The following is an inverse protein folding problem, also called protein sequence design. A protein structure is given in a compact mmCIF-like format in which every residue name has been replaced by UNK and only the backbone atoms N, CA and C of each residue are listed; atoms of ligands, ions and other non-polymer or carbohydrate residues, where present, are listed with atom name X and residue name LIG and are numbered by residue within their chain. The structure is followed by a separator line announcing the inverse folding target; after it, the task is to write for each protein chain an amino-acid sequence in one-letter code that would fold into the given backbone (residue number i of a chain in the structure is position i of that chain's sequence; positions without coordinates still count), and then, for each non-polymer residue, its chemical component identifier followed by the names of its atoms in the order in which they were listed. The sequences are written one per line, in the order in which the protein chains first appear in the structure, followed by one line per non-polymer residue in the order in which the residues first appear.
data_IF_968267515022
#
_entry.id   IF_968267515022
#
_cell.length_a   1.000
_cell.length_b   1.000
_cell.length_c   1.000
_cell.angle_alpha   90.00
_cell.angle_beta   90.00
_cell.angle_gamma   90.00
#
_symmetry.space_group_name_H-M   'P 1'
#
loop_
_entity.id
_entity.type
_entity.pdbx_description
1 polymer ?
#
# COMPACT_ATOMS: atom_id res chain seq x y z
N UNK A 1 0.52 2.63 25.55
CA UNK A 1 1.25 2.91 24.41
C UNK A 1 3.09 3.29 24.87
N UNK A 2 3.88 2.47 24.74
CA UNK A 2 5.08 3.00 25.48
C UNK A 2 5.50 4.08 24.60
N UNK A 3 6.79 5.29 25.29
CA UNK A 3 6.81 6.32 24.90
C UNK A 3 7.58 6.30 23.70
N UNK A 4 8.25 5.11 23.37
CA UNK A 4 9.07 4.77 22.30
C UNK A 4 8.27 4.80 21.08
N UNK A 5 6.82 3.78 21.16
CA UNK A 5 5.41 4.04 20.19
C UNK A 5 5.01 5.33 19.98
N UNK A 6 4.88 6.05 21.16
CA UNK A 6 4.50 7.64 20.56
C UNK A 6 5.44 8.36 19.79
N UNK A 7 6.53 8.41 20.38
CA UNK A 7 7.97 8.91 18.94
C UNK A 7 7.46 8.26 17.45
N UNK A 8 7.80 7.30 17.80
CA UNK A 8 7.92 6.16 16.05
C UNK A 8 6.03 6.79 15.31
N UNK A 9 5.25 7.08 16.25
CA UNK A 9 3.57 7.33 15.87
C UNK A 9 4.03 8.62 14.91
N UNK A 10 4.32 9.83 16.14
CA UNK A 10 4.32 10.76 15.66
C UNK A 10 5.13 10.94 14.37
N UNK A 11 6.79 10.97 14.29
CA UNK A 11 7.16 10.96 13.16
C UNK A 11 6.62 10.30 11.63
N UNK A 12 5.60 9.21 11.61
CA UNK A 12 5.56 8.30 10.63
C UNK A 12 3.85 9.22 10.46
N UNK A 13 2.78 9.90 11.14
CA UNK A 13 2.34 10.75 10.85
C UNK A 13 2.39 11.73 10.09
N UNK A 14 3.32 12.55 10.66
CA UNK A 14 4.35 13.94 10.29
C UNK A 14 4.82 13.35 8.71
N UNK A 15 5.60 12.49 8.42
CA UNK A 15 5.82 11.78 7.03
C UNK A 15 4.47 11.52 6.05
N UNK A 16 3.25 10.77 6.47
CA UNK A 16 2.49 10.59 5.85
C UNK A 16 1.41 11.97 5.67
N UNK A 17 1.49 12.75 6.88
CA UNK A 17 0.76 14.13 5.99
C UNK A 17 1.77 14.54 5.25
N UNK A 18 2.68 15.31 4.91
CA UNK A 18 3.64 15.54 4.25
C UNK A 18 3.68 15.27 2.80
N UNK A 19 3.49 13.72 2.75
CA UNK A 19 3.24 12.89 1.79
C UNK A 19 1.99 13.11 0.58
N UNK A 20 1.47 13.90 1.51
CA UNK A 20 -0.22 13.55 1.51
C UNK A 20 -0.77 12.44 1.00
N UNK A 21 -0.49 10.90 1.66
CA UNK A 21 -0.85 10.10 2.31
C UNK A 21 -2.35 10.26 2.92
N UNK A 22 -2.71 10.89 4.25
CA UNK A 22 -3.65 10.96 4.61
C UNK A 22 -3.67 12.70 5.10
N UNK A 23 -5.36 12.69 5.68
CA UNK A 23 -5.77 13.94 6.28
C UNK A 23 -6.30 14.00 7.57
N UNK A 24 -6.75 14.74 8.21
CA UNK A 24 -7.31 14.55 9.43
C UNK A 24 -8.98 14.23 8.55
N UNK A 25 -9.43 13.75 9.73
CA UNK A 25 -11.06 12.91 9.34
C UNK A 25 -11.34 13.40 10.12
N UNK A 26 -12.41 13.30 9.98
CA UNK A 26 -13.69 13.83 10.98
C UNK A 26 -15.62 12.40 11.20
N UNK A 27 -14.65 11.43 10.14
CA UNK A 27 -15.63 10.26 10.31
C UNK A 27 -15.53 9.55 11.72
N UNK A 28 -16.89 9.10 11.77
CA UNK A 28 -17.43 8.54 12.88
C UNK A 28 -16.67 7.26 13.19
N UNK A 29 -15.99 6.91 11.89
CA UNK A 29 -15.30 5.16 11.93
C UNK A 29 -14.01 5.76 12.65
N UNK A 30 -12.85 4.59 13.24
CA UNK A 30 -11.79 5.23 13.54
C UNK A 30 -11.38 3.80 13.62
N UNK A 31 -10.57 3.08 13.20
CA UNK A 31 -9.63 1.77 13.61
C UNK A 31 -8.72 2.30 14.37
N UNK A 32 -8.15 0.98 15.25
CA UNK A 32 -7.03 1.26 16.32
C UNK A 32 -5.78 1.31 15.63
N UNK A 33 -4.66 2.05 16.08
CA UNK A 33 -3.18 1.45 15.58
C UNK A 33 -2.34 0.75 16.56
N UNK A 34 -1.89 -0.52 15.90
CA UNK A 34 -1.03 -1.47 16.67
C UNK A 34 0.50 -1.06 15.77
N UNK A 35 1.18 -1.52 16.85
CA UNK A 35 2.66 -1.40 16.16
C UNK A 35 3.40 -2.99 16.82
N UNK A 36 4.02 -3.61 15.65
CA UNK A 36 4.72 -4.87 15.46
C UNK A 36 5.98 -4.82 15.71
N UNK A 37 6.67 -5.13 16.41
CA UNK A 37 8.11 -5.18 16.04
C UNK A 37 8.47 -6.27 15.36
N UNK A 38 9.08 -6.03 14.16
CA UNK A 38 10.25 -6.54 13.07
C UNK A 38 11.36 -7.12 13.53
N UNK A 39 11.96 -8.16 12.73
CA UNK A 39 13.17 -9.08 13.65
C UNK A 39 14.31 -8.12 13.45
N UNK A 40 14.29 -7.37 12.69
CA UNK A 40 15.60 -6.25 12.99
C UNK A 40 15.50 -5.10 13.44
N UNK A 41 14.44 -5.38 14.96
CA UNK A 41 14.10 -4.51 15.80
C UNK A 41 13.83 -3.37 15.56
N UNK A 42 12.76 -2.58 14.64
CA UNK A 42 12.22 -1.58 13.81
C UNK A 42 10.59 -2.01 14.19
N UNK A 43 9.52 -0.57 14.54
CA UNK A 43 8.26 -1.08 14.59
C UNK A 43 7.73 -0.74 13.28
N UNK A 44 6.78 -1.51 12.99
CA UNK A 44 5.93 -1.20 11.83
C UNK A 44 4.28 -1.09 12.27
N UNK A 45 4.29 0.15 11.89
CA UNK A 45 2.72 0.86 12.06
C UNK A 45 2.10 -0.23 11.29
N UNK A 46 0.83 -0.53 11.79
CA UNK A 46 -0.33 -1.21 11.44
C UNK A 46 -1.53 -0.70 11.90
N UNK A 47 -2.48 -1.22 11.01
CA UNK A 47 -3.86 -0.35 11.26
C UNK A 47 -4.56 -1.25 11.57
N UNK A 48 -5.48 -1.85 12.37
CA UNK A 48 -6.02 -3.20 12.40
C UNK A 48 -7.92 -2.14 11.53
N UNK A 49 -8.24 -3.10 10.30
CA UNK A 49 -9.17 -2.63 10.01
C UNK A 49 -10.06 -4.20 9.44
N UNK A 50 -9.83 -4.76 10.58
CA UNK A 50 -10.72 -6.03 10.50
C UNK A 50 -12.24 -5.91 11.01
N UNK A 51 -12.57 -5.22 11.43
CA UNK A 51 -14.12 -4.42 11.62
C UNK A 51 -14.77 -3.70 10.04
N UNK A 52 -14.03 -3.31 9.35
CA UNK A 52 -13.72 -2.42 8.19
C UNK A 52 -13.52 -2.97 6.35
N UNK A 53 -14.77 -4.32 6.27
CA UNK A 53 -14.46 -5.35 5.11
C UNK A 53 -14.88 -4.87 4.16
N UNK A 54 -15.24 -3.42 3.51
CA UNK A 54 -15.37 -3.16 1.89
C UNK A 54 -14.93 -1.79 1.66
N UNK A 55 -13.68 -2.14 1.25
CA UNK A 55 -13.41 -0.27 0.34
C UNK A 55 -13.41 -0.80 -1.27
N UNK A 56 -13.85 -0.18 -2.04
CA UNK A 56 -13.43 -0.20 -3.24
C UNK A 56 -12.74 0.63 -3.80
N UNK A 57 -11.42 -0.07 -4.77
CA UNK A 57 -10.03 1.10 -4.83
C UNK A 57 -9.38 1.16 -6.41
N UNK A 58 -9.35 2.35 -6.61
CA UNK A 58 -8.65 2.58 -8.15
C UNK A 58 -7.23 2.86 -8.37
N UNK A 59 -6.29 1.91 -8.86
CA UNK A 59 -5.11 2.02 -9.35
C UNK A 59 -3.73 2.45 -8.48
N UNK A 60 -2.91 1.69 -8.23
CA UNK A 60 -1.28 1.68 -7.95
C UNK A 60 -1.07 1.25 -6.29
N UNK A 61 -0.13 0.83 -5.91
CA UNK A 61 0.12 0.49 -4.64
C UNK A 61 0.36 1.86 -3.46
N UNK A 62 1.15 2.61 -3.58
CA UNK A 62 0.82 4.20 -3.26
C UNK A 62 0.39 4.85 -3.89
N UNK A 63 -0.03 4.55 -5.25
CA UNK A 63 -0.42 5.51 -6.01
C UNK A 63 -1.98 5.22 -6.02
N UNK A 64 -2.38 3.77 -5.41
CA UNK A 64 -3.71 4.03 -5.47
C UNK A 64 -4.66 5.16 -4.63
N UNK A 65 -5.47 5.79 -5.50
CA UNK A 65 -6.47 6.51 -4.83
C UNK A 65 -7.66 6.02 -4.61
N UNK A 66 -8.09 5.85 -3.10
CA UNK A 66 -9.09 5.11 -2.79
C UNK A 66 -10.70 6.37 -3.30
N UNK A 67 -11.66 6.04 -3.53
CA UNK A 67 -12.78 6.22 -4.24
C UNK A 67 -13.50 7.26 -2.98
N UNK A 68 -13.51 8.59 -3.27
CA UNK A 68 -13.90 10.39 -2.46
C UNK A 68 -15.21 9.02 -1.25
N UNK A 69 -16.26 8.37 -1.74
CA UNK A 69 -17.07 7.72 -1.00
C UNK A 69 -16.47 6.84 0.11
N UNK A 70 -15.47 6.32 -0.38
CA UNK A 70 -14.80 5.09 0.52
C UNK A 70 -13.60 5.53 1.80
N UNK A 71 -13.32 6.83 1.25
CA UNK A 71 -12.40 7.87 1.69
C UNK A 71 -12.53 7.67 3.82
N UNK A 72 -13.67 8.28 4.24
CA UNK A 72 -14.19 7.76 5.87
C UNK A 72 -14.09 6.59 5.77
N UNK A 73 -14.09 5.22 5.22
CA UNK A 73 -13.85 4.34 5.78
C UNK A 73 -12.70 3.73 5.78
N UNK A 74 -11.33 4.42 5.53
CA UNK A 74 -10.26 4.23 5.89
C UNK A 74 -9.74 5.04 7.41
N UNK A 75 -10.38 5.43 8.13
CA UNK A 75 -10.77 6.10 9.32
C UNK A 75 -9.67 5.24 10.21
N UNK A 76 -8.83 5.97 10.88
CA UNK A 76 -8.15 5.17 11.81
C UNK A 76 -7.65 6.40 13.14
N UNK A 77 -7.69 6.32 14.25
CA UNK A 77 -7.58 6.71 15.20
C UNK A 77 -6.30 6.88 15.86
N UNK A 78 -5.79 8.00 16.39
CA UNK A 78 -4.19 8.08 17.25
C UNK A 78 -4.63 8.89 18.41
N UNK A 79 -3.49 8.66 19.21
CA UNK A 79 -3.85 10.06 20.28
C UNK A 79 -3.37 11.44 19.85
N UNK A 80 -2.95 11.65 18.36
CA UNK A 80 -2.99 13.11 17.99
C UNK A 80 -3.78 13.20 17.34
N UNK A 81 -5.27 12.71 16.79
CA UNK A 81 -6.18 13.37 16.39
C UNK A 81 -6.68 11.46 15.53
N UNK A 82 -7.87 12.06 14.89
CA UNK A 82 -7.95 11.58 13.52
C UNK A 82 -8.05 11.38 12.49
N UNK A 83 -7.42 10.70 11.61
CA UNK A 83 -6.55 10.80 10.23
C UNK A 83 -7.38 9.49 8.90
N UNK A 84 -7.89 9.84 8.44
CA UNK A 84 -8.32 9.07 7.10
C UNK A 84 -7.18 8.68 5.88
N UNK A 85 -7.24 7.91 5.45
CA UNK A 85 -6.09 7.18 3.89
C UNK A 85 -7.06 7.89 2.46
N UNK A 86 -6.27 8.62 2.04
CA UNK A 86 -6.13 9.30 0.61
C UNK A 86 -5.74 8.00 -0.86
N UNK A 87 -5.33 7.34 -0.35
CA UNK A 87 -4.27 6.35 -0.91
C UNK A 87 -4.52 4.64 -0.12
N UNK A 88 -4.29 4.04 -1.15
CA UNK A 88 -4.63 2.84 -0.34
C UNK A 88 -3.61 2.45 0.60
N UNK A 89 -3.65 1.33 1.96
CA UNK A 89 -3.32 1.72 2.79
C UNK A 89 -2.62 -0.35 2.84
N UNK A 90 -1.59 -0.90 3.57
CA UNK A 90 -1.68 -1.84 4.10
C UNK A 90 -2.71 -2.42 5.04
N UNK A 91 -3.13 -3.58 5.17
CA UNK A 91 -4.47 -3.82 5.79
C UNK A 91 -5.70 -4.10 5.45
N UNK A 92 -5.90 -3.17 4.05
CA UNK A 92 -7.28 -3.34 3.59
C UNK A 92 -7.81 -4.55 2.76
N UNK A 93 -8.66 -5.12 3.02
CA UNK A 93 -8.93 -6.63 2.55
C UNK A 93 -8.54 -7.08 1.24
N UNK A 94 -8.97 -5.88 0.37
CA UNK A 94 -9.21 -6.02 -0.87
C UNK A 94 -8.18 -4.79 -1.54
N UNK A 95 -6.92 -4.94 -0.68
CA UNK A 95 -5.39 -4.11 -1.58
C UNK A 95 -4.82 -5.10 -2.41
N UNK A 96 -4.65 -6.79 -1.91
CA UNK A 96 -4.07 -7.34 -2.61
C UNK A 96 -4.61 -7.74 -4.50
N UNK A 97 -5.80 -7.77 -4.16
CA UNK A 97 -6.20 -8.34 -5.89
C UNK A 97 -6.73 -6.98 -6.14
N UNK A 98 -6.90 -5.53 -5.81
CA UNK A 98 -7.15 -4.68 -6.48
C UNK A 98 -5.48 -4.20 -7.13
N UNK A 99 -4.21 -4.48 -6.02
CA UNK A 99 -2.84 -4.62 -6.75
C UNK A 99 -2.38 -5.64 -7.62
N UNK A 100 -3.30 -6.66 -7.53
CA UNK A 100 -3.08 -7.87 -8.89
C UNK A 100 -3.36 -7.33 -9.99
N UNK A 101 -5.02 -6.57 -9.96
CA UNK A 101 -5.65 -6.75 -11.40
C UNK A 101 -4.98 -5.48 -12.15
N UNK A 102 -4.23 -4.16 -10.83
CA UNK A 102 -3.38 -3.12 -11.53
C UNK A 102 -1.85 -3.94 -12.21
N UNK A 103 -1.40 -4.52 -11.69
CA UNK A 103 -0.42 -5.40 -12.14
C UNK A 103 -0.41 -6.32 -13.51
N UNK A 104 -1.50 -6.83 -13.99
CA UNK A 104 -1.87 -7.68 -14.74
C UNK A 104 -2.73 -6.63 -16.04
N UNK A 105 -2.89 -5.71 -15.75
CA UNK A 105 -3.39 -4.55 -16.47
C UNK A 105 -1.92 -3.75 -17.44
N UNK A 106 -1.28 -3.49 -16.46
CA UNK A 106 0.10 -3.05 -16.89
C UNK A 106 1.10 -3.52 -17.43
N UNK A 107 0.99 -4.76 -17.29
CA UNK A 107 1.83 -6.14 -17.34
C UNK A 107 1.32 -7.58 -18.93
N UNK A 108 0.04 -6.47 -18.98
CA UNK A 108 -0.59 -7.61 -20.14
C UNK A 108 0.28 -7.63 -21.31
N UNK A 109 0.77 -6.88 -21.84
CA UNK A 109 1.58 -7.05 -23.53
C UNK A 109 3.01 -8.03 -22.62
N UNK A 110 3.23 -8.59 -21.64
CA UNK A 110 4.45 -9.37 -21.32
C UNK A 110 3.91 -10.66 -20.32
N UNK A 111 2.79 -10.21 -19.92
CA UNK A 111 2.08 -11.90 -19.58
C UNK A 111 2.69 -12.89 -20.32
N UNK A 112 2.66 -13.87 -19.87
CA UNK A 112 2.75 -15.45 -20.61
C UNK A 112 3.64 -15.41 -21.36
N UNK A 113 4.44 -14.35 -21.94
CA UNK A 113 5.95 -14.26 -22.56
C UNK A 113 7.09 -14.21 -21.72
N UNK A 114 7.62 -13.75 -20.70
CA UNK A 114 8.54 -13.48 -19.83
C UNK A 114 8.26 -12.64 -18.49
N UNK A 115 7.29 -12.32 -17.95
CA UNK A 115 6.56 -12.38 -16.92
C UNK A 115 5.68 -12.87 -16.23
N UNK A 116 5.84 -13.16 -14.98
CA UNK A 116 4.57 -13.86 -14.08
C UNK A 116 4.92 -12.93 -13.05
N UNK A 117 3.01 -12.85 -12.59
CA UNK A 117 2.66 -11.75 -11.45
C UNK A 117 2.37 -12.32 -10.22
N UNK A 118 2.48 -12.40 -9.19
CA UNK A 118 2.00 -13.19 -8.30
C UNK A 118 2.46 -13.05 -6.48
N UNK A 119 0.86 -11.83 -6.65
CA UNK A 119 0.75 -11.27 -5.39
C UNK A 119 1.37 -9.54 -5.42
N UNK A 120 2.19 -9.47 -4.75
CA UNK A 120 3.36 -8.27 -4.60
C UNK A 120 4.37 -8.68 -5.35
N UNK A 121 4.94 -9.94 -6.13
CA UNK A 121 6.11 -10.22 -6.80
C UNK A 121 5.91 -10.16 -8.39
N UNK A 122 7.06 -9.96 -8.77
CA UNK A 122 7.27 -10.03 -10.49
C UNK A 122 8.42 -10.74 -11.03
N UNK A 123 7.80 -11.61 -11.19
CA UNK A 123 9.20 -12.99 -12.01
C UNK A 123 9.11 -12.70 -13.60
N UNK A 124 10.52 -12.10 -13.39
CA UNK A 124 11.23 -11.96 -15.16
C UNK A 124 11.94 -13.28 -15.20
N UNK A 125 11.65 -13.97 -16.35
CA UNK A 125 12.47 -15.20 -17.04
C UNK A 125 12.63 -14.85 -18.50
N UNK A 126 13.93 -15.62 -18.41
CA UNK A 126 14.78 -15.75 -19.64
C UNK A 126 15.32 -16.72 -20.30
N UNK A 127 15.45 -17.09 -21.68
CA UNK A 127 16.78 -18.63 -22.07
C UNK A 127 18.03 -17.89 -21.97
N UNK A 128 18.50 -16.59 -22.10
CA UNK A 128 19.58 -15.89 -21.81
C UNK A 128 19.96 -14.98 -21.05
N UNK A 129 21.00 -14.46 -20.95
CA UNK A 129 21.30 -13.13 -19.93
C UNK A 129 21.44 -12.35 -20.14
N UNK A 130 21.71 -12.24 -21.37
CA UNK A 130 21.51 -10.68 -22.54
C UNK A 130 20.30 -10.44 -23.23
N UNK A 131 19.18 -11.47 -23.05
CA UNK A 131 17.56 -11.41 -23.00
C UNK A 131 17.05 -11.25 -21.71
N UNK A 132 17.97 -11.67 -20.98
CA UNK A 132 17.51 -11.24 -19.38
C UNK A 132 17.66 -9.92 -18.84
N UNK A 133 18.24 -9.50 -19.36
CA UNK A 133 18.86 -7.62 -19.05
C UNK A 133 18.08 -6.73 -19.38
N UNK A 134 17.75 -7.03 -21.09
CA UNK A 134 16.42 -6.10 -21.94
C UNK A 134 15.00 -6.60 -21.43
N UNK A 135 14.78 -8.01 -21.10
CA UNK A 135 13.50 -8.05 -20.73
C UNK A 135 13.55 -6.86 -19.32
N UNK A 136 14.52 -7.10 -18.07
CA UNK A 136 14.65 -6.20 -16.92
C UNK A 136 14.67 -4.51 -17.48
N UNK A 137 14.80 -4.44 -18.41
CA UNK A 137 14.76 -2.70 -18.88
C UNK A 137 13.41 -2.61 -19.16
N UNK A 138 12.98 -3.03 -19.49
CA UNK A 138 11.37 -3.48 -20.15
C UNK A 138 10.53 -3.03 -19.03
N UNK A 139 10.31 -3.76 -18.39
CA UNK A 139 9.72 -4.08 -17.09
C UNK A 139 10.31 -2.47 -16.01
N UNK A 140 11.31 -2.38 -15.70
CA UNK A 140 11.63 -0.80 -15.07
C UNK A 140 11.39 0.54 -15.38
N UNK A 141 11.60 0.37 -17.24
CA UNK A 141 10.20 1.42 -17.39
C UNK A 141 9.10 1.08 -17.60
N UNK A 142 8.56 0.33 -17.91
CA UNK A 142 7.11 0.63 -17.59
C UNK A 142 6.23 0.66 -16.44
N UNK A 143 7.10 0.04 -14.92
CA UNK A 143 6.79 0.86 -13.74
C UNK A 143 7.01 2.20 -13.17
N UNK A 144 7.41 2.75 -14.27
CA UNK A 144 7.56 4.04 -13.63
C UNK A 144 7.05 5.15 -14.73
N UNK A 145 5.93 4.69 -15.53
CA UNK A 145 5.01 5.58 -16.17
C UNK A 145 3.99 4.99 -15.34
#
# INVERSE_FOLDING_TARGET
MAPAELRELKVRLRDLLDKGFIRSSVSPWGAPILFVKKKDGSMRMCIDYRRLNKIDLRSGYHRLRIRTEDIPKTAFRTRYGHFEFLVMSFGLTNAPAAFMDLMHRVLKPYLDSFVIVFIDDILVYSRSKSHHEQHLRVILRTERT
#
